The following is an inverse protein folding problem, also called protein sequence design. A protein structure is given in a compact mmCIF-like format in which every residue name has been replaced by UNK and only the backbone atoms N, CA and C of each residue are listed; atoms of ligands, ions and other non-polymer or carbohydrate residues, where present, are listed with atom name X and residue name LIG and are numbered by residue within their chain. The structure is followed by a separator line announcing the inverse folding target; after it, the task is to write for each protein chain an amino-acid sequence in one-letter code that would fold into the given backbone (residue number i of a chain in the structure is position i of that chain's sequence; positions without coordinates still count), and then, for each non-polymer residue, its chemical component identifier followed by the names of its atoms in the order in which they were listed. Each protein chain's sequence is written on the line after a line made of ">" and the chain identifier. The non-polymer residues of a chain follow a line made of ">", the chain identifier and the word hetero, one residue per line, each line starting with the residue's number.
data_IF_682372323241
#
_entry.id   IF_682372323241
#
_cell.length_a   1.000
_cell.length_b   1.000
_cell.length_c   1.000
_cell.angle_alpha   90.00
_cell.angle_beta   90.00
_cell.angle_gamma   90.00
#
_symmetry.space_group_name_H-M   'P 1'
#
loop_
_entity.id
_entity.type
_entity.pdbx_description
1 polymer ?
#
# COMPACT_ATOMS: atom_id res chain seq x y z
N UNK A 1 6.10 -10.36 -12.56
CA UNK A 1 7.50 -9.06 -12.92
C UNK A 1 7.29 -8.23 -12.16
N UNK A 2 8.02 -7.22 -11.05
CA UNK A 2 7.65 -6.36 -9.93
C UNK A 2 7.37 -5.13 -10.67
N UNK A 3 5.78 -5.29 -10.54
CA UNK A 3 5.93 -3.33 -11.15
C UNK A 3 5.51 -2.00 -10.19
N UNK A 4 7.14 -1.93 -10.69
CA UNK A 4 7.63 -0.37 -10.31
C UNK A 4 6.39 0.49 -9.76
N UNK A 5 5.23 0.82 -10.24
CA UNK A 5 4.25 1.48 -10.01
C UNK A 5 3.38 1.05 -8.61
N UNK A 6 3.48 -0.32 -8.29
CA UNK A 6 2.50 -0.80 -7.07
C UNK A 6 3.56 -0.34 -6.00
N UNK A 7 5.01 -0.79 -5.80
CA UNK A 7 6.48 -0.19 -5.10
C UNK A 7 5.85 1.49 -4.58
N UNK A 8 5.11 2.20 -5.67
CA UNK A 8 4.88 3.82 -5.54
C UNK A 8 3.53 3.99 -4.85
N UNK A 9 2.49 3.12 -4.72
CA UNK A 9 1.71 2.95 -3.78
C UNK A 9 1.96 2.73 -2.31
N UNK A 10 2.79 1.26 -2.57
CA UNK A 10 3.27 0.74 -0.78
C UNK A 10 4.37 2.27 -0.16
N UNK A 11 4.87 2.88 -1.09
CA UNK A 11 5.78 3.55 -0.51
C UNK A 11 4.68 5.14 -0.40
N UNK A 12 3.62 5.78 -0.64
CA UNK A 12 2.71 6.67 -0.82
C UNK A 12 1.64 6.13 0.76
N UNK A 13 1.13 4.90 1.10
CA UNK A 13 0.79 4.13 1.54
C UNK A 13 1.17 4.13 3.01
N UNK A 14 2.56 4.11 3.15
CA UNK A 14 3.32 4.34 4.78
C UNK A 14 3.70 5.51 4.75
N UNK A 15 4.00 6.80 4.06
CA UNK A 15 4.31 8.04 4.45
C UNK A 15 2.79 8.64 4.64
N UNK A 16 1.49 8.28 4.28
CA UNK A 16 0.51 9.29 4.98
C UNK A 16 -0.27 8.26 5.63
N UNK A 17 0.10 6.99 6.33
CA UNK A 17 -0.53 6.17 7.27
C UNK A 17 -2.05 5.47 6.69
N UNK A 18 -2.33 5.83 5.46
CA UNK A 18 -3.96 5.27 4.71
C UNK A 18 -3.46 5.19 4.01
N UNK A 19 -4.17 3.90 3.34
CA UNK A 19 -4.99 3.65 1.58
C UNK A 19 -6.01 5.21 1.24
N UNK A 20 -6.25 5.42 1.82
CA UNK A 20 -7.21 6.71 1.60
C UNK A 20 -6.66 8.15 1.47
N UNK A 21 -5.63 8.36 2.12
CA UNK A 21 -4.56 9.12 2.06
C UNK A 21 -3.58 9.41 0.91
N UNK A 22 -3.47 8.08 0.77
CA UNK A 22 -2.37 7.82 -0.49
C UNK A 22 -3.26 7.97 -1.75
N UNK A 23 -4.20 7.28 -1.77
CA UNK A 23 -5.19 7.63 -2.46
C UNK A 23 -5.63 8.93 -3.34
N UNK A 24 -5.76 9.70 -2.48
CA UNK A 24 -6.07 11.42 -2.44
C UNK A 24 -4.82 11.97 -3.36
N UNK A 25 -3.25 11.57 -2.82
CA UNK A 25 -2.29 12.18 -2.93
C UNK A 25 -1.73 11.80 -4.35
N UNK A 26 -2.34 10.40 -4.68
CA UNK A 26 -1.69 9.72 -5.75
C UNK A 26 -3.28 10.10 -7.21
N UNK A 27 -4.50 10.87 -6.69
CA UNK A 27 -5.47 11.33 -7.44
C UNK A 27 -5.96 9.72 -8.13
N UNK A 28 -6.45 8.91 -7.40
CA UNK A 28 -7.00 7.58 -7.69
C UNK A 28 -7.53 6.84 -6.65
N UNK A 29 -8.50 5.72 -7.22
CA UNK A 29 -9.47 5.42 -6.24
C UNK A 29 -8.43 4.73 -4.69
N UNK A 30 -9.11 5.07 -3.53
CA UNK A 30 -8.83 4.04 -2.67
C UNK A 30 -8.86 2.14 -3.22
N UNK A 31 -9.78 1.83 -3.72
CA UNK A 31 -10.00 0.15 -4.29
C UNK A 31 -8.15 0.12 -5.02
N UNK A 32 -7.79 0.89 -5.78
CA UNK A 32 -6.79 0.82 -7.25
C UNK A 32 -5.56 0.95 -5.91
N UNK A 33 -5.34 1.85 -4.82
CA UNK A 33 -4.03 1.43 -3.91
C UNK A 33 -4.33 -0.03 -3.24
N UNK A 34 -5.14 -0.36 -2.97
CA UNK A 34 -5.47 -1.83 -1.96
C UNK A 34 -5.02 -2.58 -2.51
N UNK A 35 -5.36 -2.61 -4.38
CA UNK A 35 -5.38 -3.79 -4.58
C UNK A 35 -3.78 -3.88 -5.37
N UNK A 36 -3.51 -2.68 -5.57
CA UNK A 36 -1.94 -2.73 -6.00
C UNK A 36 -0.89 -3.13 -4.85
N UNK A 37 -0.76 -2.73 -3.42
CA UNK A 37 -0.55 -2.94 -2.37
C UNK A 37 -0.86 -4.39 -2.13
N UNK A 38 -1.91 -4.92 -2.24
CA UNK A 38 -1.89 -6.47 -2.04
C UNK A 38 -1.33 -7.51 -3.36
N UNK A 39 -1.43 -7.18 -4.44
CA UNK A 39 -1.00 -7.40 -5.75
C UNK A 39 1.02 -7.36 -4.95
N UNK A 40 1.67 -6.76 -4.72
CA UNK A 40 2.53 -6.01 -4.67
C UNK A 40 3.13 -7.17 -3.18
N UNK A 41 2.30 -7.49 -2.17
CA UNK A 41 2.53 -8.39 -1.14
C UNK A 41 2.43 -9.76 -1.72
N UNK A 42 1.28 -10.29 -2.64
CA UNK A 42 1.46 -11.45 -3.25
C UNK A 42 2.78 -11.56 -4.16
N UNK A 43 2.79 -10.80 -5.22
CA UNK A 43 4.11 -10.62 -5.52
C UNK A 43 5.86 -11.16 -5.10
N UNK A 44 5.38 -10.47 -3.46
CA UNK A 44 6.88 -10.57 -2.64
C UNK A 44 6.68 -12.08 -1.70
N UNK A 45 5.39 -12.53 -1.81
CA UNK A 45 4.85 -13.65 -0.88
C UNK A 45 5.34 -12.83 1.00
N UNK A 46 5.18 -11.45 0.67
CA UNK A 46 5.46 -11.39 2.04
C UNK A 46 3.98 -10.50 2.37
N UNK A 47 3.19 -9.81 3.66
CA UNK A 47 3.38 -8.92 4.79
C UNK A 47 4.09 -7.72 4.82
N UNK A 48 3.25 -6.63 3.94
CA UNK A 48 4.39 -5.48 4.52
C UNK A 48 3.49 -4.39 4.97
N UNK A 49 1.97 -4.55 4.91
CA UNK A 49 1.05 -3.46 5.45
C UNK A 49 0.08 -4.41 6.44
N UNK A 50 -0.24 -3.74 7.95
CA UNK A 50 -1.14 -4.39 8.72
C UNK A 50 -2.26 -3.05 8.46
N UNK A 51 -3.49 -3.52 8.31
CA UNK A 51 -4.52 -2.89 8.62
C UNK A 51 -5.05 -3.05 9.95
N UNK A 52 -4.81 -1.58 10.45
CA UNK A 52 -5.62 -1.35 11.66
C UNK A 52 -6.81 -0.81 11.77
N UNK A 53 -7.38 -0.66 12.97
CA UNK A 53 -8.59 0.07 12.42
C UNK A 53 -8.64 1.30 12.72
N UNK A 54 -7.23 2.07 13.02
CA UNK A 54 -6.70 3.40 12.82
C UNK A 54 -6.04 3.84 11.54
N UNK A 55 -6.02 2.98 10.90
CA UNK A 55 -5.09 3.24 9.64
C UNK A 55 -4.01 1.96 9.31
N UNK A 56 -3.69 2.13 8.35
CA UNK A 56 -2.65 1.18 7.79
C UNK A 56 -1.08 1.26 7.92
N UNK A 57 -0.62 0.28 9.03
CA UNK A 57 0.75 0.39 9.68
C UNK A 57 2.04 -0.66 9.15
N UNK A 58 3.10 -0.26 9.06
CA UNK A 58 3.85 -0.77 8.29
C UNK A 58 4.32 -1.98 9.31
N UNK A 59 4.13 -3.46 8.53
CA UNK A 59 5.49 -4.97 9.17
C UNK A 59 6.44 -4.47 9.53
N UNK A 60 6.79 -5.28 10.48
CA UNK A 60 8.57 -5.79 10.19
C UNK A 60 9.23 -5.72 9.44
N UNK A 61 8.44 -6.25 7.73
CA UNK A 61 9.25 -6.76 7.00
C UNK A 61 9.20 -5.45 5.53
N UNK A 62 8.34 -4.53 6.25
CA UNK A 62 8.07 -3.58 5.29
C UNK A 62 8.62 -1.77 5.42
#
# INVERSE_FOLDING_TARGET
>A
MLDWNDLRYLLSVVRQGSTLAAARTLGVNQSTVHRRVAELERQMGLRLVHRHPTGYRLTEMG
#
